data_IF_380404643266
#
_entry.id   IF_380404643266
#
_cell.length_a   1.000
_cell.length_b   1.000
_cell.length_c   1.000
_cell.angle_alpha   90.00
_cell.angle_beta   90.00
_cell.angle_gamma   90.00
#
_symmetry.space_group_name_H-M   'P 1'
#
loop_
_entity.id
_entity.type
_entity.pdbx_description
1 polymer ?
#
# COMPACT_ATOMS: atom_id res chain seq x y z
N UNK A 1 -18.26 -0.69 -7.20
CA UNK A 1 -17.56 -0.58 -8.05
C UNK A 1 -15.96 -0.42 -7.76
N UNK A 2 -15.19 -0.84 -7.99
CA UNK A 2 -13.58 -0.36 -7.03
C UNK A 2 -12.77 0.94 -8.05
N UNK A 3 -11.98 1.65 -7.17
CA UNK A 3 -11.02 2.18 -8.33
C UNK A 3 -9.78 1.61 -7.92
N UNK A 4 -9.39 1.48 -9.13
CA UNK A 4 -8.03 1.05 -9.30
C UNK A 4 -6.80 1.66 -9.27
N UNK A 5 -5.75 1.59 -8.27
CA UNK A 5 -4.51 2.68 -8.70
C UNK A 5 -3.25 1.79 -9.00
N UNK A 6 -2.76 1.86 -9.91
CA UNK A 6 -1.40 1.42 -10.32
C UNK A 6 -0.31 2.18 -10.01
N UNK A 7 0.87 1.79 -8.83
CA UNK A 7 1.57 2.56 -8.50
C UNK A 7 3.12 1.97 -9.80
N UNK A 8 4.42 3.37 -9.78
CA UNK A 8 4.86 3.27 -10.51
C UNK A 8 6.55 3.63 -9.59
N UNK A 9 7.26 2.41 -9.56
CA UNK A 9 8.44 2.68 -9.64
C UNK A 9 9.83 3.01 -10.71
N UNK A 10 10.83 3.31 -10.36
CA UNK A 10 11.76 2.95 -11.41
C UNK A 10 12.14 1.81 -11.44
N UNK A 11 12.77 1.05 -12.76
CA UNK A 11 12.42 -0.35 -13.01
C UNK A 11 13.47 -1.12 -12.79
N UNK A 12 14.79 -0.48 -11.84
CA UNK A 12 16.07 -1.29 -10.91
C UNK A 12 15.16 -1.42 -9.59
N UNK A 13 14.04 -0.88 -9.10
CA UNK A 13 13.74 -0.88 -7.80
C UNK A 13 13.16 -2.49 -7.55
N UNK A 14 13.13 -3.65 -6.61
CA UNK A 14 13.03 -4.84 -6.70
C UNK A 14 11.97 -4.39 -4.98
N UNK A 15 12.97 -4.00 -3.88
CA UNK A 15 12.56 -3.98 -2.86
C UNK A 15 11.76 -2.35 -2.34
N UNK A 16 11.27 -2.54 -2.08
CA UNK A 16 10.59 -1.15 -1.01
C UNK A 16 10.47 -1.57 0.76
N UNK A 17 11.35 -0.36 1.63
CA UNK A 17 11.86 -0.25 2.61
C UNK A 17 11.46 1.06 3.32
N UNK A 18 11.09 0.96 4.56
CA UNK A 18 11.11 2.14 5.38
C UNK A 18 9.74 2.92 5.28
N UNK A 19 9.57 3.14 6.50
CA UNK A 19 8.05 4.15 6.95
C UNK A 19 7.95 5.87 6.30
N UNK A 20 9.21 6.11 5.99
CA UNK A 20 9.07 7.77 5.59
C UNK A 20 8.99 7.20 3.98
N UNK A 21 9.66 6.31 3.39
CA UNK A 21 9.42 6.05 1.95
C UNK A 21 7.83 5.53 1.69
N UNK A 22 7.70 4.82 2.44
CA UNK A 22 6.26 4.23 2.19
C UNK A 22 4.98 5.68 2.61
N UNK A 23 5.51 6.64 3.34
CA UNK A 23 4.46 7.57 3.47
C UNK A 23 4.50 8.93 2.03
N UNK A 24 5.90 8.37 1.53
CA UNK A 24 6.33 9.63 0.23
C UNK A 24 5.32 8.96 -0.65
N UNK A 25 5.13 7.67 -0.97
CA UNK A 25 4.56 6.83 -2.16
C UNK A 25 2.97 7.28 -1.71
N UNK A 26 2.50 6.87 -1.04
CA UNK A 26 1.65 7.85 -0.42
C UNK A 26 0.86 9.14 -1.01
N UNK A 27 1.85 10.10 -0.51
CA UNK A 27 1.34 11.56 -0.98
C UNK A 27 1.58 11.75 -2.31
N UNK A 28 2.36 10.78 -3.03
CA UNK A 28 2.64 11.25 -4.28
C UNK A 28 2.11 10.59 -5.58
N UNK A 29 1.54 9.06 -5.49
CA UNK A 29 0.96 8.18 -5.96
C UNK A 29 -0.70 7.79 -5.63
N UNK A 30 -0.84 8.19 -4.23
CA UNK A 30 -2.23 6.96 -4.31
C UNK A 30 -3.03 8.22 -3.32
N UNK A 31 -2.78 9.51 -2.67
CA UNK A 31 -3.99 10.28 -1.70
C UNK A 31 -4.90 11.06 -2.80
N UNK A 32 -4.31 11.68 -3.77
CA UNK A 32 -5.15 12.18 -4.62
C UNK A 32 -6.12 11.59 -5.77
N UNK A 33 -5.69 10.18 -5.31
CA UNK A 33 -6.85 9.12 -6.63
C UNK A 33 -7.62 8.47 -5.89
N UNK A 34 -7.63 8.70 -3.93
CA UNK A 34 -8.49 7.99 -3.42
C UNK A 34 -9.60 8.30 -3.85
N UNK A 35 -10.53 7.16 -4.05
CA UNK A 35 -12.42 7.87 -3.69
C UNK A 35 -12.87 7.01 -2.53
N UNK A 36 -13.66 7.81 -1.76
CA UNK A 36 -13.52 7.62 -0.66
C UNK A 36 -15.65 7.06 -0.49
N UNK A 37 -15.72 7.21 -1.95
CA UNK A 37 -17.39 5.99 -1.96
C UNK A 37 -16.96 4.70 -2.78
N UNK A 38 -15.30 4.27 -3.12
CA UNK A 38 -15.35 2.85 -3.44
C UNK A 38 -14.33 2.36 -2.27
N UNK A 39 -13.85 0.74 -2.62
CA UNK A 39 -12.91 0.10 -2.46
C UNK A 39 -11.52 0.83 -3.14
N UNK A 40 -10.87 1.06 -2.34
CA UNK A 40 -9.64 1.64 -3.61
C UNK A 40 -8.52 0.00 -3.35
N UNK A 41 -8.02 0.18 -4.53
CA UNK A 41 -7.20 -1.26 -5.15
C UNK A 41 -5.88 -0.17 -5.16
N UNK A 42 -5.01 -0.56 -4.48
CA UNK A 42 -3.68 -0.31 -5.01
C UNK A 42 -2.59 -1.24 -5.34
N UNK A 43 -2.47 -1.08 -6.36
CA UNK A 43 -1.33 -2.55 -6.80
C UNK A 43 0.25 -1.78 -7.22
N UNK A 44 0.65 -2.84 -6.40
CA UNK A 44 2.27 -2.80 -6.55
C UNK A 44 2.30 -3.75 -8.43
N UNK A 45 3.85 -3.16 -9.08
CA UNK A 45 3.97 -4.00 -10.54
C UNK A 45 5.08 -5.26 -10.03
N UNK A 46 4.64 -6.30 -10.79
CA UNK A 46 5.37 -7.43 -10.83
C UNK A 46 6.63 -7.04 -10.28
N UNK A 47 7.62 -6.07 -10.94
CA UNK A 47 9.08 -5.44 -10.60
C UNK A 47 9.41 -5.73 -8.71
N UNK A 48 8.05 -5.84 -8.12
CA UNK A 48 8.60 -5.27 -6.84
C UNK A 48 8.09 -7.25 -6.41
N UNK A 49 9.61 -7.48 -5.91
CA UNK A 49 9.37 -8.40 -5.22
C UNK A 49 9.66 -8.74 -3.43
N UNK A 50 10.14 -7.63 -3.17
CA UNK A 50 9.83 -7.47 -1.68
C UNK A 50 9.13 -6.10 -1.25
N UNK A 51 8.84 -6.22 -0.33
CA UNK A 51 7.54 -5.17 0.86
C UNK A 51 8.34 -5.44 1.96
N UNK A 52 8.71 -4.57 2.82
CA UNK A 52 9.18 -4.29 3.77
C UNK A 52 7.37 -3.87 5.32
N UNK A 53 7.09 -4.78 6.09
CA UNK A 53 6.37 -4.15 6.93
C UNK A 53 6.25 -2.56 7.40
N UNK A 54 7.20 -1.73 7.49
CA UNK A 54 7.78 -0.24 7.93
C UNK A 54 7.50 0.12 6.68
N UNK A 55 7.48 -0.56 5.03
CA UNK A 55 6.79 0.40 4.06
C UNK A 55 5.09 0.31 4.18
N UNK A 56 4.73 -0.64 4.37
CA UNK A 56 3.49 -0.75 4.38
C UNK A 56 2.60 0.08 5.20
N UNK A 57 3.31 -0.04 6.76
CA UNK A 57 2.72 0.88 7.66
C UNK A 57 2.90 2.60 7.22
N UNK A 58 4.26 2.88 6.67
CA UNK A 58 4.49 4.21 6.00
C UNK A 58 3.27 4.86 5.19
N UNK A 59 2.52 3.78 4.08
CA UNK A 59 1.66 4.14 3.20
C UNK A 59 0.28 3.95 3.96
N UNK A 60 0.03 3.10 5.04
CA UNK A 60 -1.19 3.21 5.59
C UNK A 60 -1.12 4.76 6.50
N UNK A 61 -0.50 5.19 6.73
CA UNK A 61 0.34 6.08 8.18
C UNK A 61 -1.41 7.37 8.52
N UNK A 62 -1.30 7.98 6.89
CA UNK A 62 -2.33 8.33 7.19
C UNK A 62 -3.60 8.48 7.45
N UNK A 63 -3.96 7.92 6.70
CA UNK A 63 -5.54 6.79 6.62
C UNK A 63 -5.86 6.25 7.88
N UNK A 64 -4.68 5.83 8.56
CA UNK A 64 -4.85 4.91 9.91
C UNK A 64 -4.80 6.20 11.06
N UNK A 65 -3.97 7.29 11.02
CA UNK A 65 -4.00 8.03 11.69
C UNK A 65 -5.26 9.03 11.92
N UNK A 66 -5.77 9.39 10.26
CA UNK A 66 -6.98 10.37 10.26
C UNK A 66 -8.85 9.24 10.92
N UNK A 67 -8.48 8.00 9.96
CA UNK A 67 -10.54 6.94 10.34
C UNK A 67 -9.86 6.05 11.65
N UNK A 68 -8.63 5.52 11.99
CA UNK A 68 -8.57 4.11 12.38
C UNK A 68 -8.22 3.29 11.49
N UNK A 69 -6.88 2.20 12.24
CA UNK A 69 -6.80 1.28 10.97
C UNK A 69 -7.58 0.53 10.32
N UNK A 70 -8.96 0.20 11.47
CA UNK A 70 -10.01 -0.35 10.88
C UNK A 70 -10.69 -0.20 9.37
N UNK A 71 -10.70 1.52 9.36
CA UNK A 71 -11.28 1.74 8.29
C UNK A 71 -10.64 2.09 7.51
N UNK A 72 -9.22 2.16 7.76
CA UNK A 72 -8.23 2.51 6.99
C UNK A 72 -8.29 1.22 5.67
N UNK A 73 -8.20 0.03 6.15
CA UNK A 73 -8.41 -1.26 5.70
C UNK A 73 -9.57 -1.32 4.52
N UNK A 74 -10.36 -0.71 5.31
CA UNK A 74 -11.76 -0.68 4.52
C UNK A 74 -11.74 0.15 3.23
N UNK A 75 -11.11 1.92 3.20
CA UNK A 75 -10.48 2.47 2.48
C UNK A 75 -10.28 2.40 1.60
N UNK A 76 -8.95 1.35 1.82
CA UNK A 76 -7.90 1.21 0.91
C UNK A 76 -7.48 -0.41 0.84
N UNK A 77 -7.19 -0.88 -0.12
CA UNK A 77 -6.52 -2.36 -0.04
C UNK A 77 -5.07 -2.37 -0.85
N UNK A 78 -4.29 -3.19 -0.30
CA UNK A 78 -3.02 -3.16 -1.30
C UNK A 78 -2.83 -4.98 -1.34
N UNK A 79 -2.76 -4.79 -3.08
CA UNK A 79 -2.20 -5.88 -3.79
C UNK A 79 -0.85 -5.45 -4.20
N UNK A 80 -0.37 -7.39 -4.69
CA UNK A 80 0.91 -7.17 -5.56
C UNK A 80 0.86 -7.72 -6.86
N UNK A 81 1.43 -7.41 -7.94
CA UNK A 81 1.14 -8.55 -8.95
C UNK A 81 1.98 -9.72 -8.78
N UNK A 82 3.21 -9.34 -8.11
CA UNK A 82 4.19 -10.40 -7.68
C UNK A 82 3.70 -11.22 -6.21
N UNK A 83 3.95 -12.52 -6.78
CA UNK A 83 3.03 -13.47 -5.40
C UNK A 83 3.66 -13.02 -4.18
N UNK A 84 5.31 -13.12 -4.07
CA UNK A 84 6.45 -13.18 -2.61
C UNK A 84 5.62 -11.83 -2.22
N UNK A 85 6.16 -10.89 -2.99
CA UNK A 85 5.17 -9.17 -2.59
C UNK A 85 4.08 -9.29 -2.13
N UNK A 86 3.34 -10.05 -2.38
CA UNK A 86 1.70 -10.05 -2.21
C UNK A 86 1.70 -11.09 -0.81
N UNK A 87 2.27 -12.14 -0.31
CA UNK A 87 2.23 -12.44 0.88
C UNK A 87 2.91 -11.61 2.19
N UNK A 88 3.98 -10.64 1.66
CA UNK A 88 4.64 -10.19 2.62
C UNK A 88 3.70 -9.05 2.72
N UNK A 89 2.43 -8.19 1.96
CA UNK A 89 1.93 -7.93 2.21
C UNK A 89 0.53 -7.79 2.91
N UNK A 90 -0.07 -9.59 3.04
CA UNK A 90 -0.94 -10.08 4.15
C UNK A 90 -0.79 -10.21 5.32
N UNK A 91 0.87 -10.85 5.25
CA UNK A 91 1.46 -11.15 6.87
C UNK A 91 1.85 -9.44 7.68
N UNK A 92 2.26 -8.68 6.61
CA UNK A 92 2.08 -7.52 7.55
C UNK A 92 0.95 -6.66 7.89
N UNK A 93 -0.08 -7.13 7.15
CA UNK A 93 -1.79 -6.79 7.60
C UNK A 93 -2.64 -7.70 8.81
N UNK A 94 -2.17 -8.53 8.66
CA UNK A 94 -2.24 -9.74 9.43
C UNK A 94 -1.32 -9.62 10.92
N UNK A 95 -0.20 -9.24 10.83
CA UNK A 95 0.76 -9.35 11.86
C UNK A 95 0.32 -7.62 12.98
N UNK A 96 0.16 -6.60 12.14
CA UNK A 96 0.14 -5.14 12.86
C UNK A 96 -1.09 -4.26 12.52
N UNK A 97 -1.94 -5.15 11.61
CA UNK A 97 -3.69 -4.61 11.24
C UNK A 97 -3.15 -3.05 10.54
N UNK A 98 -2.02 -3.24 9.71
CA UNK A 98 -1.47 -1.60 9.71
C UNK A 98 -1.63 -0.50 10.14
#
# INVERSE_FOLDING_TARGET
MENLIQLRFDKATTNLAGNRYGNQVFESQIQKKLDYTKLNIVVFPEAIEDIASSFIEGIYKFIGEKYGKTKALEIMCLQAENFDAQEKIKESIETFGV
#
